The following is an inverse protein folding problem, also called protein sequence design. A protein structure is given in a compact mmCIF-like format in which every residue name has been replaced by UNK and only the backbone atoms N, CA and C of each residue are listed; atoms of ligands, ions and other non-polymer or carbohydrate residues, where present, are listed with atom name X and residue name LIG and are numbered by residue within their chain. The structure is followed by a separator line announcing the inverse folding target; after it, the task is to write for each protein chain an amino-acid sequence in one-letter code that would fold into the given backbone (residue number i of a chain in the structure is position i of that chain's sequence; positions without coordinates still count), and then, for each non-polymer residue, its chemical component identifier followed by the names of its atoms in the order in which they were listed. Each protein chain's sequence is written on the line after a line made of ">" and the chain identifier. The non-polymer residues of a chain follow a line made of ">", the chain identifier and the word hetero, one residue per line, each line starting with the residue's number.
data_IF_778668454714
#
_entry.id   IF_778668454714
#
_cell.length_a   1.000
_cell.length_b   1.000
_cell.length_c   1.000
_cell.angle_alpha   90.00
_cell.angle_beta   90.00
_cell.angle_gamma   90.00
#
_symmetry.space_group_name_H-M   'P 1'
#
loop_
_entity.id
_entity.type
_entity.pdbx_description
1 polymer ?
#
# COMPACT_ATOMS: atom_id res chain seq x y z
N UNK A 1 30.06 22.78 -2.83
CA UNK A 1 29.40 21.29 -3.40
C UNK A 1 29.50 20.80 -1.79
N UNK A 2 27.64 21.42 -1.10
CA UNK A 2 27.29 20.65 0.01
C UNK A 2 27.25 19.08 -0.16
N UNK A 3 27.78 17.96 0.49
CA UNK A 3 27.63 17.09 0.70
C UNK A 3 26.22 16.85 1.25
N UNK A 4 25.01 16.22 0.67
CA UNK A 4 23.93 16.31 1.36
C UNK A 4 24.13 14.73 1.47
N UNK A 5 24.28 14.07 3.05
CA UNK A 5 24.65 13.19 3.50
C UNK A 5 23.11 12.40 3.36
N UNK A 6 23.02 11.49 2.95
CA UNK A 6 21.97 10.54 2.68
C UNK A 6 21.37 10.31 3.87
N UNK A 7 20.26 10.66 3.92
CA UNK A 7 19.11 10.91 5.16
C UNK A 7 19.38 9.42 6.11
N UNK A 8 19.81 9.53 7.00
CA UNK A 8 19.19 8.40 7.94
C UNK A 8 18.31 7.82 8.21
N UNK A 9 17.97 6.90 7.78
CA UNK A 9 16.55 6.31 7.83
C UNK A 9 16.39 5.38 9.28
N UNK A 10 14.96 5.93 9.66
CA UNK A 10 14.44 5.62 11.09
C UNK A 10 13.72 4.15 11.55
N UNK A 11 13.94 3.35 12.26
CA UNK A 11 14.43 2.23 12.28
C UNK A 11 12.68 1.61 12.54
N UNK A 12 12.12 2.55 13.56
CA UNK A 12 10.99 2.62 14.02
C UNK A 12 9.59 3.01 12.79
N UNK A 13 10.57 3.89 11.80
CA UNK A 13 9.92 3.32 10.17
C UNK A 13 9.19 1.98 9.48
N UNK A 14 10.87 0.85 9.76
CA UNK A 14 11.01 0.18 9.31
C UNK A 14 10.10 -0.97 9.74
N UNK A 15 10.06 -0.83 11.21
CA UNK A 15 9.20 -1.67 11.98
C UNK A 15 7.65 -1.82 11.98
N UNK A 16 7.33 -0.46 11.77
CA UNK A 16 5.70 -0.22 11.40
C UNK A 16 5.36 -0.80 10.11
N UNK A 17 6.60 -0.60 8.96
CA UNK A 17 6.01 -1.24 7.78
C UNK A 17 5.51 -2.72 8.43
N UNK A 18 5.98 -3.53 8.96
CA UNK A 18 6.44 -4.97 9.52
C UNK A 18 4.74 -4.91 9.71
N UNK A 19 4.38 -4.28 11.02
CA UNK A 19 3.23 -3.88 11.08
C UNK A 19 1.96 -3.74 10.51
N UNK A 20 2.08 -3.11 9.45
CA UNK A 20 1.35 -2.99 8.36
C UNK A 20 1.13 -3.95 7.28
N UNK A 21 2.16 -4.51 7.03
CA UNK A 21 2.23 -6.01 6.25
C UNK A 21 1.72 -6.91 6.81
N UNK A 22 1.63 -7.47 8.35
CA UNK A 22 0.59 -7.92 9.23
C UNK A 22 -1.01 -7.54 8.92
N UNK A 23 -1.15 -5.75 9.12
CA UNK A 23 -2.78 -5.64 9.12
C UNK A 23 -3.48 -5.95 7.53
N UNK A 24 -2.50 -6.07 6.55
CA UNK A 24 -3.08 -6.51 5.20
C UNK A 24 -3.23 -7.94 4.94
N UNK A 25 -2.38 -9.11 5.93
CA UNK A 25 -2.65 -10.00 6.23
C UNK A 25 -4.27 -10.18 6.74
N UNK A 26 -4.14 -9.47 8.00
CA UNK A 26 -5.60 -9.39 8.89
C UNK A 26 -6.30 -9.58 8.00
N UNK A 27 -6.46 -8.51 6.58
CA UNK A 27 -7.45 -7.94 6.28
C UNK A 27 -7.90 -8.99 5.15
N UNK A 28 -7.00 -9.48 4.72
CA UNK A 28 -7.58 -11.01 3.84
C UNK A 28 -7.68 -11.98 3.94
N UNK A 29 -7.20 -12.51 5.47
CA UNK A 29 -7.58 -13.42 5.88
C UNK A 29 -9.19 -13.37 6.31
N UNK A 30 -9.82 -12.28 7.32
CA UNK A 30 -10.75 -11.86 7.75
C UNK A 30 -10.90 -12.51 9.06
N UNK A 31 -9.97 -12.97 10.23
CA UNK A 31 -10.22 -13.47 11.36
C UNK A 31 -11.10 -13.94 12.11
N UNK A 32 -11.95 -12.61 11.84
CA UNK A 32 -12.92 -12.39 13.27
C UNK A 32 -14.54 -12.52 12.57
N UNK A 33 -14.65 -13.06 10.92
CA UNK A 33 -15.98 -12.94 10.26
C UNK A 33 -17.03 -13.66 10.92
N UNK A 34 -15.81 -14.71 12.01
CA UNK A 34 -17.35 -15.64 12.25
C UNK A 34 -17.60 -15.07 13.83
N UNK A 35 -16.47 -14.57 14.87
CA UNK A 35 -16.61 -14.47 16.01
C UNK A 35 -17.56 -13.60 16.15
N UNK A 36 -17.02 -11.69 15.67
CA UNK A 36 -18.26 -10.90 16.31
C UNK A 36 -17.99 -10.20 14.63
N UNK A 37 -19.04 -9.97 13.80
CA UNK A 37 -18.94 -8.62 12.55
C UNK A 37 -18.16 -7.34 13.19
N UNK A 38 -18.48 -6.35 13.90
CA UNK A 38 -18.23 -5.08 14.57
C UNK A 38 -16.77 -5.09 14.65
N UNK A 39 -16.32 -6.27 15.34
CA UNK A 39 -14.22 -6.53 15.11
C UNK A 39 -14.08 -6.71 13.85
N UNK A 40 -14.55 -7.71 13.51
CA UNK A 40 -14.14 -7.91 11.99
C UNK A 40 -14.12 -6.53 10.91
N UNK A 41 -15.40 -5.98 11.25
CA UNK A 41 -15.73 -4.39 10.49
C UNK A 41 -14.45 -3.30 10.80
N UNK A 42 -14.15 -3.30 12.23
CA UNK A 42 -13.31 -1.97 12.71
C UNK A 42 -11.84 -3.03 12.19
N UNK A 43 -11.52 -3.86 12.41
CA UNK A 43 -9.74 -4.45 11.73
C UNK A 43 -9.76 -4.27 10.37
N UNK A 44 -11.05 -4.81 9.45
CA UNK A 44 -11.11 -4.70 7.89
C UNK A 44 -11.10 -3.27 7.63
N UNK A 45 -11.88 -2.98 8.17
CA UNK A 45 -12.69 -1.15 7.21
C UNK A 45 -11.94 0.24 8.04
N UNK A 46 -11.05 -0.03 9.27
CA UNK A 46 -10.65 1.20 10.38
C UNK A 46 -9.02 0.99 10.11
N UNK A 47 -8.74 -0.08 10.90
CA UNK A 47 -7.30 -0.54 10.95
C UNK A 47 -6.32 -0.63 9.55
N UNK A 48 -7.12 -1.86 9.10
CA UNK A 48 -6.40 -2.28 7.58
C UNK A 48 -5.75 -1.21 6.82
N UNK A 49 -7.09 -0.01 6.93
CA UNK A 49 -6.86 1.13 6.09
C UNK A 49 -5.92 2.12 6.12
N UNK A 50 -5.08 1.78 7.24
CA UNK A 50 -4.03 2.47 7.32
C UNK A 50 -2.81 2.25 6.81
N UNK A 51 -2.83 0.64 6.21
CA UNK A 51 -1.60 0.31 5.82
C UNK A 51 -0.44 0.78 4.55
N UNK A 52 -1.90 0.92 3.34
CA UNK A 52 -1.37 0.77 2.29
C UNK A 52 -0.87 2.50 2.11
N UNK A 53 -2.09 3.49 2.57
CA UNK A 53 -1.26 4.69 2.49
C UNK A 53 -0.25 4.88 3.34
N UNK A 54 0.43 4.62 4.50
CA UNK A 54 1.44 4.30 5.33
C UNK A 54 2.61 4.39 4.45
N UNK A 55 2.32 2.97 3.14
CA UNK A 55 3.50 2.47 2.46
C UNK A 55 4.00 3.68 1.09
N UNK A 56 2.59 4.49 0.85
CA UNK A 56 3.16 5.08 -0.45
C UNK A 56 3.67 6.20 0.35
N UNK A 57 3.01 6.97 1.61
CA UNK A 57 3.60 7.63 2.49
C UNK A 57 5.14 7.69 2.60
N UNK A 58 6.16 6.80 3.03
CA UNK A 58 7.14 6.12 3.47
C UNK A 58 7.94 6.17 1.99
N UNK A 59 7.56 5.69 0.51
CA UNK A 59 8.00 5.50 -0.34
C UNK A 59 8.47 6.91 -1.07
N UNK A 60 7.51 7.48 -1.08
CA UNK A 60 7.12 9.39 -1.30
C UNK A 60 8.19 10.23 -0.77
N UNK A 61 8.31 9.88 0.78
CA UNK A 61 9.18 10.96 1.57
C UNK A 61 10.90 10.00 1.17
N UNK A 62 11.14 9.22 1.48
CA UNK A 62 12.50 8.60 0.46
C UNK A 62 12.39 8.56 -0.60
N UNK A 63 11.57 8.54 -1.16
CA UNK A 63 11.91 8.59 -2.71
C UNK A 63 12.31 10.44 -3.24
N UNK A 64 11.55 11.20 -2.82
CA UNK A 64 12.10 12.52 -2.80
C UNK A 64 13.41 12.52 -2.41
N UNK A 65 13.93 12.43 -1.03
CA UNK A 65 15.24 12.84 -0.64
C UNK A 65 16.65 11.76 -1.23
N UNK A 66 15.75 11.21 -1.97
CA UNK A 66 17.05 10.71 -2.58
C UNK A 66 17.37 11.17 -4.07
N UNK A 67 15.97 11.09 -5.15
CA UNK A 67 15.23 12.37 -6.13
C UNK A 67 16.40 13.86 -6.00
N UNK A 68 16.60 14.62 -4.64
CA UNK A 68 17.32 15.91 -4.26
C UNK A 68 18.81 15.51 -4.29
N UNK A 69 19.48 14.05 -4.44
CA UNK A 69 20.83 13.99 -4.42
C UNK A 69 21.18 13.19 -5.76
N UNK A 70 20.49 12.75 -6.53
CA UNK A 70 20.52 12.29 -7.87
C UNK A 70 19.36 12.38 -8.81
N UNK A 71 18.84 13.18 -9.87
CA UNK A 71 17.59 13.77 -10.67
C UNK A 71 17.36 11.94 -11.34
N UNK A 72 18.18 11.16 -11.61
CA UNK A 72 17.80 10.21 -12.62
C UNK A 72 17.71 8.95 -11.30
N UNK A 73 17.48 9.00 -9.93
CA UNK A 73 17.05 7.70 -8.95
C UNK A 73 16.53 7.33 -9.31
N UNK A 74 14.95 8.05 -9.85
CA UNK A 74 13.84 7.17 -10.37
C UNK A 74 14.19 6.11 -11.11
N UNK A 75 15.11 5.99 -12.41
CA UNK A 75 15.12 4.74 -13.19
C UNK A 75 15.46 3.61 -12.09
N UNK A 76 16.46 3.72 -11.39
CA UNK A 76 16.60 2.81 -10.54
C UNK A 76 15.99 2.32 -9.55
N UNK A 77 14.99 3.39 -9.55
CA UNK A 77 14.33 2.78 -8.75
C UNK A 77 12.93 1.98 -8.67
N UNK A 78 12.59 2.46 -9.89
CA UNK A 78 11.50 1.77 -11.12
C UNK A 78 12.17 0.28 -11.29
N UNK A 79 13.24 -0.05 -11.77
CA UNK A 79 13.88 -0.92 -12.10
C UNK A 79 13.93 -1.99 -11.18
N UNK A 80 14.32 -1.71 -9.68
CA UNK A 80 13.57 -2.46 -8.39
C UNK A 80 12.90 -2.88 -8.16
N UNK A 81 11.73 -1.83 -8.27
CA UNK A 81 10.43 -2.65 -8.33
C UNK A 81 10.20 -4.02 -8.93
N UNK A 82 10.11 -3.46 -10.31
CA UNK A 82 9.90 -4.20 -11.31
C UNK A 82 10.60 -5.71 -11.06
N UNK A 83 11.97 -5.98 -10.78
CA UNK A 83 12.64 -6.81 -10.54
C UNK A 83 12.00 -7.41 -9.68
N UNK A 84 11.95 -7.18 -8.13
CA UNK A 84 11.05 -7.93 -7.51
C UNK A 84 9.55 -8.25 -7.63
N UNK A 85 8.99 -7.47 -8.37
CA UNK A 85 7.15 -7.58 -8.62
C UNK A 85 7.17 -8.67 -9.60
N UNK A 86 8.18 -8.76 -11.07
CA UNK A 86 7.39 -9.68 -12.12
C UNK A 86 7.68 -10.84 -11.87
N UNK A 87 8.93 -11.53 -11.09
CA UNK A 87 8.70 -13.02 -10.41
C UNK A 87 7.51 -13.73 -9.58
N UNK A 88 6.51 -12.38 -9.01
CA UNK A 88 5.85 -12.57 -7.72
C UNK A 88 4.42 -12.95 -8.89
N UNK A 89 4.13 -11.50 -10.02
CA UNK A 89 3.23 -11.64 -10.19
C UNK A 89 3.14 -12.97 -11.43
N UNK A 90 4.09 -13.59 -12.01
CA UNK A 90 3.98 -14.52 -12.78
C UNK A 90 3.39 -16.09 -12.15
N UNK A 91 4.00 -16.17 -10.90
CA UNK A 91 3.51 -17.01 -10.03
C UNK A 91 2.32 -16.80 -9.86
N UNK A 92 1.47 -15.37 -9.75
CA UNK A 92 0.09 -15.35 -9.68
C UNK A 92 -0.56 -15.71 -10.73
N UNK A 93 -0.15 -14.77 -11.97
CA UNK A 93 -0.99 -15.42 -12.76
C UNK A 93 -0.82 -16.85 -13.29
N UNK A 94 0.32 -17.71 -12.92
CA UNK A 94 0.06 -19.45 -13.14
C UNK A 94 -1.16 -19.88 -12.53
N UNK A 95 -0.90 -19.73 -11.00
CA UNK A 95 -1.87 -20.01 -9.96
C UNK A 95 -3.93 -19.47 -10.34
N UNK A 96 -3.70 -18.10 -11.10
CA UNK A 96 -4.77 -17.78 -11.40
C UNK A 96 -5.53 -19.12 -12.55
N UNK A 97 -4.35 -18.79 -13.39
CA UNK A 97 -4.74 -19.87 -14.75
C UNK A 97 -5.02 -21.02 -14.45
N UNK A 98 -4.20 -21.85 -13.33
CA UNK A 98 -4.76 -23.13 -12.91
C UNK A 98 -5.89 -23.17 -12.49
N UNK A 99 -6.55 -21.97 -11.37
CA UNK A 99 -7.56 -22.11 -11.03
C UNK A 99 -8.81 -22.10 -11.65
N UNK A 100 -9.11 -21.08 -12.68
CA UNK A 100 -9.79 -20.87 -14.08
C UNK A 100 -10.09 -21.25 -14.97
N UNK A 101 -8.91 -22.46 -14.90
CA UNK A 101 -8.63 -23.23 -16.67
C UNK A 101 -9.93 -23.05 -17.53
N UNK A 102 -11.08 -23.54 -16.87
CA UNK A 102 -12.36 -23.92 -17.46
C UNK A 102 -13.22 -22.34 -18.18
N UNK A 103 -12.47 -21.29 -17.64
CA UNK A 103 -13.38 -19.88 -18.23
C UNK A 103 -11.91 -19.13 -18.97
N UNK A 104 -11.56 -19.61 -19.01
CA UNK A 104 -9.83 -18.81 -19.91
C UNK A 104 -10.45 -18.64 -21.58
N UNK A 105 -10.68 -17.55 -21.76
CA UNK A 105 -11.14 -16.67 -23.16
C UNK A 105 -10.09 -15.60 -23.51
N UNK A 106 -10.63 -14.52 -24.78
CA UNK A 106 -9.76 -13.69 -25.27
C UNK A 106 -10.05 -12.51 -23.87
N UNK A 107 -11.50 -12.39 -23.72
CA UNK A 107 -11.55 -11.92 -22.54
C UNK A 107 -11.22 -11.82 -21.40
N UNK A 108 -11.27 -13.14 -20.66
CA UNK A 108 -10.29 -13.54 -19.30
C UNK A 108 -8.99 -12.88 -19.53
N UNK A 109 -8.00 -13.82 -20.33
CA UNK A 109 -6.86 -12.92 -21.09
C UNK A 109 -6.88 -11.38 -20.62
N UNK A 110 -7.61 -10.80 -21.40
CA UNK A 110 -7.53 -9.12 -21.79
C UNK A 110 -7.74 -8.20 -20.53
N UNK A 111 -8.60 -9.00 -19.39
CA UNK A 111 -8.85 -8.46 -18.55
C UNK A 111 -7.69 -8.87 -17.14
N UNK A 112 -7.25 -9.70 -17.16
CA UNK A 112 -6.21 -10.64 -16.51
C UNK A 112 -4.69 -8.95 -16.29
N UNK A 113 -4.70 -9.33 -17.99
CA UNK A 113 -3.59 -7.80 -18.39
C UNK A 113 -3.41 -6.91 -18.27
N UNK A 114 -5.07 -5.98 -18.11
CA UNK A 114 -5.78 -4.92 -17.43
C UNK A 114 -5.46 -5.34 -16.30
N UNK A 115 -5.66 -5.72 -15.44
CA UNK A 115 -5.64 -6.00 -13.54
C UNK A 115 -3.97 -5.92 -13.42
N UNK A 116 -3.43 -6.66 -13.85
CA UNK A 116 -1.65 -6.97 -13.75
C UNK A 116 -1.30 -5.49 -14.22
N UNK A 117 -1.98 -4.67 -15.44
CA UNK A 117 -0.93 -3.41 -15.26
C UNK A 117 -1.68 -2.30 -14.38
N UNK A 118 -2.89 -1.97 -13.90
CA UNK A 118 -3.81 -0.96 -13.25
C UNK A 118 -3.64 -1.32 -11.77
N UNK A 119 -3.59 -2.74 -11.51
CA UNK A 119 -4.26 -2.67 -10.03
C UNK A 119 -5.59 -3.10 -10.16
N UNK A 120 -5.87 -3.99 -10.13
CA UNK A 120 -8.18 -3.82 -10.53
C UNK A 120 -8.07 -4.46 -9.08
N UNK A 121 -9.39 -4.61 -8.70
CA UNK A 121 -9.87 -5.36 -7.41
C UNK A 121 -9.12 -7.17 -7.14
N UNK A 122 -9.20 -7.69 -8.36
CA UNK A 122 -9.16 -9.32 -8.65
C UNK A 122 -7.33 -9.00 -7.50
N UNK A 123 -6.55 -8.29 -8.20
CA UNK A 123 -5.25 -8.41 -8.19
C UNK A 123 -4.48 -7.89 -6.67
N UNK A 124 -4.21 -8.72 -6.21
CA UNK A 124 -3.54 -8.34 -4.71
C UNK A 124 -2.20 -7.72 -4.71
N UNK A 125 -1.39 -8.10 -5.82
CA UNK A 125 -0.17 -6.82 -6.01
C UNK A 125 -0.58 -5.91 -6.71
N UNK A 126 -1.39 -4.88 -6.65
CA UNK A 126 -1.90 -3.53 -7.12
C UNK A 126 -1.17 -2.48 -6.26
N UNK A 127 -0.31 -2.56 -5.62
CA UNK A 127 0.46 -1.91 -4.70
C UNK A 127 1.56 -1.23 -5.85
N UNK A 128 2.30 -2.41 -6.26
CA UNK A 128 3.67 -2.13 -7.17
C UNK A 128 3.26 -1.90 -8.00
N UNK A 129 2.39 -2.32 -9.15
CA UNK A 129 2.49 -1.39 -10.49
C UNK A 129 1.48 0.21 -9.97
N UNK A 130 1.14 0.15 -9.22
CA UNK A 130 0.52 1.85 -8.63
C UNK A 130 2.15 2.33 -8.01
N UNK A 131 2.75 2.06 -7.48
CA UNK A 131 4.00 2.28 -6.97
C UNK A 131 4.86 2.90 -8.20
N UNK A 132 4.74 2.13 -9.22
CA UNK A 132 5.36 2.48 -10.43
C UNK A 132 4.92 3.35 -11.49
N UNK A 133 3.84 3.11 -11.60
CA UNK A 133 3.11 4.73 -12.17
C UNK A 133 3.11 5.83 -11.34
N UNK A 134 2.97 6.06 -9.99
CA UNK A 134 2.65 6.91 -9.20
C UNK A 134 4.28 8.11 -9.12
N UNK A 135 5.49 6.90 -9.07
CA UNK A 135 7.22 7.44 -9.24
C UNK A 135 7.10 7.90 -10.74
N UNK A 136 7.20 7.57 -11.81
CA UNK A 136 7.09 7.84 -13.32
C UNK A 136 6.23 9.39 -13.17
N UNK A 137 4.72 9.00 -12.87
CA UNK A 137 4.43 10.51 -12.81
C UNK A 137 4.88 11.62 -11.93
N UNK A 138 5.01 11.39 -10.94
CA UNK A 138 5.75 12.30 -10.00
C UNK A 138 7.09 12.68 -10.43
N UNK A 139 8.58 11.81 -11.18
CA UNK A 139 9.19 12.02 -11.46
C UNK A 139 9.43 13.19 -12.75
N UNK A 140 8.00 13.14 -13.61
CA UNK A 140 8.48 14.37 -14.81
C UNK A 140 7.87 15.72 -13.97
N UNK A 141 6.89 15.36 -12.96
CA UNK A 141 6.81 17.04 -12.55
C UNK A 141 8.13 17.44 -11.52
N UNK A 142 8.95 16.65 -10.75
CA UNK A 142 9.96 17.23 -9.95
C UNK A 142 10.94 17.24 -11.00
N UNK A 143 11.68 16.81 -11.99
CA UNK A 143 12.38 17.12 -13.05
C UNK A 143 11.92 18.66 -13.74
N UNK A 144 10.44 18.66 -13.97
CA UNK A 144 10.31 19.93 -14.39
C UNK A 144 10.09 21.08 -13.85
N UNK A 145 10.72 21.06 -12.45
CA UNK A 145 10.28 21.97 -11.16
C UNK A 145 8.68 21.99 -11.36
N UNK A 146 7.89 21.66 -11.97
CA UNK A 146 6.59 21.98 -11.63
C UNK A 146 5.70 20.99 -10.14
N UNK A 147 6.25 22.07 -9.28
CA UNK A 147 5.57 21.05 -7.54
C UNK A 147 4.17 21.72 -7.16
N UNK A 148 3.86 22.68 -7.58
CA UNK A 148 2.56 23.40 -7.27
C UNK A 148 1.33 23.02 -8.35
N UNK A 149 2.18 22.06 -9.40
CA UNK A 149 1.01 21.83 -10.54
C UNK A 149 0.36 20.34 -9.65
N UNK A 150 1.86 19.60 -9.83
CA UNK A 150 1.65 18.21 -8.71
C UNK A 150 0.76 18.27 -8.03
N UNK A 151 1.22 19.29 -6.76
CA UNK A 151 -0.37 19.28 -5.50
C UNK A 151 -1.26 19.29 -6.27
N UNK A 152 -1.89 20.20 -7.25
CA UNK A 152 -3.30 20.82 -7.90
C UNK A 152 -3.74 19.80 -8.04
N UNK A 153 -2.94 18.52 -9.18
CA UNK A 153 -3.26 17.43 -9.72
C UNK A 153 -3.53 16.25 -8.84
N UNK A 154 -2.71 16.56 -7.54
CA UNK A 154 -2.79 15.30 -6.53
C UNK A 154 -4.05 15.19 -5.56
N UNK A 155 -4.96 17.01 -5.21
CA UNK A 155 -5.57 16.89 -4.93
C UNK A 155 -6.95 16.24 -5.46
N UNK A 156 -6.91 16.87 -6.86
CA UNK A 156 -7.82 16.58 -7.54
C UNK A 156 -7.93 14.75 -7.80
N UNK A 157 -6.96 14.19 -8.28
CA UNK A 157 -6.66 13.16 -7.99
C UNK A 157 -7.43 12.13 -6.91
N UNK A 158 -7.34 12.80 -5.53
CA UNK A 158 -7.59 12.52 -4.83
C UNK A 158 -9.19 12.67 -4.33
N UNK A 159 -9.52 13.57 -5.00
CA UNK A 159 -11.08 14.13 -4.97
C UNK A 159 -11.85 13.05 -6.18
N UNK A 160 -11.23 12.86 -7.31
CA UNK A 160 -11.84 11.71 -7.98
C UNK A 160 -11.74 10.46 -7.18
N UNK A 161 -10.49 9.77 -6.59
CA UNK A 161 -10.62 8.38 -5.94
C UNK A 161 -11.81 8.41 -4.92
N UNK A 162 -11.90 9.79 -3.79
CA UNK A 162 -12.90 9.69 -3.12
C UNK A 162 -14.39 9.14 -3.97
N UNK A 163 -14.60 10.12 -4.37
CA UNK A 163 -15.90 9.93 -5.33
C UNK A 163 -16.25 8.78 -5.76
N UNK A 164 -15.38 7.94 -6.21
CA UNK A 164 -15.45 6.60 -7.42
C UNK A 164 -15.42 5.51 -6.20
N UNK A 165 -15.28 5.70 -5.21
CA UNK A 165 -15.03 5.03 -4.02
C UNK A 165 -16.18 4.82 -2.75
N UNK A 166 -15.49 5.00 -1.49
CA UNK A 166 -16.59 5.61 -0.39
C UNK A 166 -17.61 6.22 -0.32
N UNK A 167 -17.67 7.60 -1.28
CA UNK A 167 -17.89 8.91 -2.03
C UNK A 167 -18.84 8.50 -3.00
N UNK A 168 -19.35 7.64 -3.45
CA UNK A 168 -19.88 7.56 -4.58
C UNK A 168 -21.23 7.78 -5.05
N UNK A 169 -22.03 7.79 -3.61
CA UNK A 169 -23.23 8.31 -3.71
C UNK A 169 -23.60 9.64 -3.69
N UNK A 170 -22.26 10.31 -3.57
CA UNK A 170 -22.13 11.83 -3.73
C UNK A 170 -22.44 12.23 -5.47
N UNK A 171 -21.39 11.60 -6.23
CA UNK A 171 -21.21 11.50 -7.61
C UNK A 171 -22.62 10.69 -8.16
N UNK A 172 -23.59 9.65 -7.99
CA UNK A 172 -24.70 8.89 -8.20
C UNK A 172 -26.14 10.03 -9.06
N UNK A 173 -25.84 9.92 -10.31
CA UNK A 173 -27.03 10.81 -10.62
C UNK A 173 -26.79 12.31 -11.30
N UNK A 174 -25.56 12.68 -11.08
CA UNK A 174 -24.37 13.48 -11.46
C UNK A 174 -23.57 13.32 -12.72
N UNK A 175 -23.30 14.63 -13.24
CA UNK A 175 -22.22 14.32 -14.25
C UNK A 175 -20.67 13.86 -13.90
N UNK A 176 -20.27 13.86 -12.66
CA UNK A 176 -19.48 13.26 -12.08
C UNK A 176 -19.80 11.52 -12.20
N UNK A 177 -20.57 11.05 -11.98
CA UNK A 177 -20.56 9.57 -12.39
C UNK A 177 -20.25 9.16 -14.05
N UNK A 178 -20.54 9.97 -15.01
CA UNK A 178 -20.08 9.87 -16.12
C UNK A 178 -18.23 9.25 -16.32
N UNK A 179 -17.99 10.51 -15.48
CA UNK A 179 -16.56 10.85 -15.65
C UNK A 179 -15.63 9.32 -14.59
N UNK A 180 -16.49 9.27 -13.93
CA UNK A 180 -16.10 7.77 -13.11
C UNK A 180 -16.41 6.56 -13.80
N UNK A 181 -17.47 6.58 -14.54
CA UNK A 181 -17.73 5.31 -15.43
C UNK A 181 -16.72 5.16 -16.03
N UNK A 182 -16.14 6.43 -16.74
CA UNK A 182 -15.05 6.47 -17.99
C UNK A 182 -13.48 6.01 -17.40
N UNK A 183 -13.39 6.45 -16.46
CA UNK A 183 -12.20 6.14 -15.37
C UNK A 183 -12.41 4.66 -15.31
N UNK A 184 -13.19 3.87 -14.81
CA UNK A 184 -12.96 2.91 -14.39
C UNK A 184 -13.20 1.58 -15.34
N UNK A 185 -13.93 2.08 -16.69
CA UNK A 185 -13.34 1.51 -17.84
C UNK A 185 -12.05 1.71 -18.22
N UNK A 186 -11.61 2.48 -17.86
CA UNK A 186 -9.67 2.63 -18.64
C UNK A 186 -8.94 1.58 -17.45
N UNK A 187 -9.06 2.02 -16.19
CA UNK A 187 -8.51 1.45 -15.01
C UNK A 187 -8.43 0.53 -14.01
N UNK A 188 -10.19 -0.28 -14.54
CA UNK A 188 -10.94 -1.13 -13.37
C UNK A 188 -11.72 -0.44 -12.42
N UNK A 189 -10.69 0.03 -11.69
CA UNK A 189 -11.17 1.13 -10.04
C UNK A 189 -10.42 2.27 -10.07
N UNK A 190 -11.01 3.41 -8.83
CA UNK A 190 -10.29 3.81 -8.38
C UNK A 190 -9.01 3.68 -7.78
N UNK A 191 -9.21 2.99 -7.01
CA UNK A 191 -7.90 2.34 -5.90
C UNK A 191 -6.81 1.58 -6.62
N UNK A 192 -5.95 2.91 -7.36
CA UNK A 192 -4.68 2.49 -8.16
C UNK A 192 -3.73 3.48 -7.72
N UNK A 193 -2.80 3.32 -8.73
CA UNK A 193 -1.40 4.25 -9.15
C UNK A 193 -2.02 5.63 -8.97
N UNK A 194 -3.12 6.32 -9.96
CA UNK A 194 -3.63 7.37 -10.39
C UNK A 194 -4.03 8.59 -8.94
N UNK A 195 -5.35 7.90 -8.32
CA UNK A 195 -5.77 8.11 -7.67
C UNK A 195 -5.57 7.79 -6.21
N UNK A 196 -4.64 6.87 -5.86
CA UNK A 196 -4.75 6.60 -4.68
C UNK A 196 -3.08 6.66 -4.43
N UNK A 197 -2.00 6.02 -5.22
CA UNK A 197 -0.72 6.26 -4.85
C UNK A 197 -0.07 7.97 -4.95
N UNK A 198 -0.36 8.43 -6.05
CA UNK A 198 -0.21 9.66 -6.54
C UNK A 198 -0.33 10.81 -5.24
N UNK A 199 -1.46 10.94 -4.79
CA UNK A 199 -1.86 11.92 -3.41
C UNK A 199 -0.65 11.29 -2.14
N UNK A 200 -1.07 9.97 -1.99
CA UNK A 200 -0.41 9.57 -0.94
C UNK A 200 1.03 9.98 -1.05
N UNK A 201 2.18 9.52 -1.89
CA UNK A 201 3.40 9.59 -2.28
C UNK A 201 3.52 11.43 -2.43
N UNK A 202 2.63 12.32 -2.90
CA UNK A 202 3.02 13.76 -2.60
C UNK A 202 3.31 13.95 -1.24
N UNK A 203 2.04 13.63 -0.61
CA UNK A 203 1.71 13.69 1.01
C UNK A 203 3.39 13.00 1.42
N UNK A 204 3.64 12.37 1.34
CA UNK A 204 4.89 11.63 1.70
C UNK A 204 6.30 12.44 1.62
N UNK A 205 6.36 13.42 0.00
CA UNK A 205 7.40 14.74 -0.22
C UNK A 205 6.92 15.31 0.34
N UNK A 206 6.06 15.98 0.56
CA UNK A 206 5.53 17.48 1.50
C UNK A 206 6.50 17.40 2.30
N UNK A 207 5.73 15.97 3.52
CA UNK A 207 6.17 16.05 4.62
C UNK A 207 7.75 15.89 4.30
N UNK A 208 8.73 15.10 3.33
CA UNK A 208 9.99 15.32 3.36
C UNK A 208 10.38 16.72 3.52
N UNK A 209 10.00 17.71 2.38
CA UNK A 209 10.29 18.90 1.41
C UNK A 209 9.86 19.93 2.96
N UNK A 210 9.38 19.94 3.82
CA UNK A 210 8.90 20.93 4.69
C UNK A 210 8.87 20.16 6.36
N UNK A 211 9.72 19.52 6.37
CA UNK A 211 10.29 18.85 7.32
C UNK A 211 10.96 19.85 8.22
N UNK A 212 10.48 20.17 9.63
CA UNK A 212 11.04 21.39 10.50
C UNK A 212 11.60 20.19 11.17
N UNK A 213 13.07 20.95 12.17
CA UNK A 213 14.12 20.43 13.44
C UNK A 213 12.71 20.02 14.42
N UNK A 214 12.27 19.02 14.98
CA UNK A 214 10.95 18.73 15.75
C UNK A 214 11.75 18.87 16.81
N UNK A 215 10.49 19.47 17.57
CA UNK A 215 10.43 20.27 18.54
C UNK A 215 8.89 19.41 19.86
N UNK A 216 7.81 18.96 19.15
CA UNK A 216 7.09 18.56 19.53
C UNK A 216 6.06 17.29 19.46
N UNK A 217 6.72 15.81 20.00
CA UNK A 217 6.47 14.63 19.85
C UNK A 217 5.32 14.33 20.30
N UNK A 218 4.76 15.19 21.70
CA UNK A 218 3.77 14.52 22.58
C UNK A 218 2.25 15.23 21.45
N UNK A 219 2.29 16.18 20.59
CA UNK A 219 0.93 16.25 20.45
C UNK A 219 0.21 15.33 19.43
N UNK A 220 1.28 14.77 18.30
CA UNK A 220 0.97 13.46 17.63
C UNK A 220 0.35 12.57 18.17
N UNK A 221 0.86 11.94 18.70
CA UNK A 221 0.04 10.94 20.26
C UNK A 221 -1.37 11.02 20.86
N UNK A 222 -0.98 12.52 21.54
CA UNK A 222 -2.39 12.76 21.68
C UNK A 222 -3.46 13.35 20.82
N UNK A 223 -2.96 13.51 19.34
CA UNK A 223 -3.82 13.65 18.00
C UNK A 223 -4.95 12.05 17.76
N UNK A 224 -3.51 11.03 18.31
CA UNK A 224 -4.38 9.51 17.80
C UNK A 224 -5.56 9.31 17.88
N UNK A 225 -6.53 8.95 18.99
CA UNK A 225 -7.48 8.99 19.85
C UNK A 225 -8.73 9.67 19.32
N UNK A 226 -8.53 10.96 18.96
CA UNK A 226 -9.55 11.73 18.53
C UNK A 226 -9.13 11.45 17.01
N UNK A 227 -8.44 11.38 16.18
CA UNK A 227 -8.06 11.20 14.59
C UNK A 227 -8.96 9.23 14.33
N UNK A 228 -8.71 8.48 15.35
CA UNK A 228 -9.24 7.05 15.77
C UNK A 228 -10.84 7.01 15.51
N UNK A 229 -11.53 7.95 16.54
CA UNK A 229 -12.51 8.57 16.47
C UNK A 229 -13.67 8.85 15.36
N UNK A 230 -12.85 10.14 14.85
CA UNK A 230 -13.14 10.40 13.37
C UNK A 230 -13.57 9.35 12.25
N UNK A 231 -11.88 8.39 12.16
CA UNK A 231 -11.79 7.68 11.07
C UNK A 231 -13.12 6.20 11.57
N UNK A 232 -13.72 5.81 12.68
CA UNK A 232 -14.40 5.50 13.20
C UNK A 232 -15.80 6.12 12.87
N UNK A 233 -16.11 7.13 13.45
CA UNK A 233 -17.57 7.60 13.07
C UNK A 233 -17.95 7.79 11.56
N UNK A 234 -16.45 8.19 10.41
CA UNK A 234 -16.61 7.91 9.29
C UNK A 234 -16.78 7.13 8.79
N UNK A 235 -16.60 5.92 8.86
CA UNK A 235 -16.49 4.68 8.30
C UNK A 235 -18.20 4.10 8.66
N UNK A 236 -18.35 4.45 9.78
CA UNK A 236 -19.88 3.99 10.65
C UNK A 236 -21.30 4.92 9.28
N UNK A 237 -20.62 5.95 9.25
CA UNK A 237 -21.96 6.72 8.80
C UNK A 237 -21.67 6.59 7.33
N UNK A 238 -20.77 6.43 6.84
CA UNK A 238 -20.56 5.63 5.30
C UNK A 238 -21.09 4.85 4.88
N UNK A 239 -21.42 3.73 6.25
CA UNK A 239 -22.26 2.30 5.85
C UNK A 239 -23.36 2.18 6.28
N UNK A 240 -23.32 2.73 7.16
CA UNK A 240 -25.02 2.97 7.82
C UNK A 240 -26.13 4.04 7.50
N UNK A 241 -25.35 5.13 6.95
CA UNK A 241 -26.51 6.39 6.16
C UNK A 241 -26.47 6.07 5.00
N UNK A 242 -25.23 6.12 4.45
CA UNK A 242 -25.18 5.92 2.85
C UNK A 242 -25.23 5.22 2.30
N UNK A 243 -25.10 3.38 2.95
CA UNK A 243 -24.94 2.04 2.12
C UNK A 243 -23.88 1.71 1.25
N UNK A 244 -22.77 2.76 1.64
CA UNK A 244 -21.68 2.44 0.96
C UNK A 244 -20.85 0.67 1.03
N UNK A 245 -20.76 0.16 -0.14
CA UNK A 245 -20.48 -0.80 -0.25
C UNK A 245 -18.72 -0.96 -0.64
N UNK A 246 -18.06 0.13 -0.74
CA UNK A 246 -16.51 0.18 -1.11
C UNK A 246 -16.15 0.95 0.10
N UNK A 247 -14.84 0.64 0.69
CA UNK A 247 -14.13 1.38 2.43
C UNK A 247 -12.53 1.29 1.62
N UNK A 248 -12.17 1.61 0.25
CA UNK A 248 -10.95 1.84 0.66
C UNK A 248 -10.45 3.00 0.62
N UNK A 249 -11.10 4.26 0.31
CA UNK A 249 -10.68 5.78 0.40
C UNK A 249 -11.60 6.22 1.52
N UNK A 250 -10.71 7.43 2.32
CA UNK A 250 -11.76 8.11 3.42
C UNK A 250 -10.84 9.39 3.49
N UNK A 251 -11.47 10.22 4.04
CA UNK A 251 -11.25 11.43 4.19
C UNK A 251 -10.34 11.63 5.24
N UNK A 252 -10.68 10.95 6.83
CA UNK A 252 -9.89 10.62 7.65
C UNK A 252 -9.03 10.07 7.19
N UNK A 253 -8.73 9.39 6.59
CA UNK A 253 -7.71 8.11 6.51
C UNK A 253 -6.25 9.23 5.59
N UNK A 254 -6.96 9.87 4.91
CA UNK A 254 -6.08 11.19 4.36
C UNK A 254 -5.27 12.18 5.54
N UNK A 255 -6.06 12.15 6.48
CA UNK A 255 -5.41 13.13 7.25
C UNK A 255 -4.42 12.27 8.50
N UNK A 256 -5.00 11.06 8.73
CA UNK A 256 -4.37 9.92 9.62
C UNK A 256 -3.00 9.56 9.47
N UNK A 257 -3.00 8.89 7.92
CA UNK A 257 -2.30 7.95 7.66
C UNK A 257 -0.34 9.42 7.45
N UNK A 258 -0.54 10.98 7.32
CA UNK A 258 0.83 11.76 7.34
C UNK A 258 1.21 11.71 8.67
N UNK A 259 -0.22 11.53 9.94
CA UNK A 259 0.41 11.89 11.21
C UNK A 259 0.59 10.77 12.00
N UNK A 260 0.20 9.55 11.41
CA UNK A 260 1.22 8.07 11.99
C UNK A 260 2.37 7.96 11.54
N UNK A 261 2.70 8.75 10.41
CA UNK A 261 3.89 8.32 10.05
C UNK A 261 5.45 9.84 10.87
N UNK A 262 4.38 10.60 10.31
CA UNK A 262 5.36 11.88 11.87
C UNK A 262 5.34 11.37 13.21
N UNK A 263 4.36 10.33 13.40
CA UNK A 263 4.62 10.05 15.04
C UNK A 263 5.40 8.91 15.01
N UNK A 264 5.47 7.80 14.26
CA UNK A 264 6.61 6.91 13.90
C UNK A 264 8.24 7.02 13.13
N UNK A 265 8.43 8.26 12.53
CA UNK A 265 9.19 8.92 12.06
C UNK A 265 9.72 9.57 13.30
N UNK A 266 9.92 9.70 14.81
CA UNK A 266 9.43 10.63 15.69
C UNK A 266 10.29 9.46 16.83
N UNK A 267 9.76 8.21 16.53
CA UNK A 267 10.45 7.78 17.57
C UNK A 267 11.82 7.15 17.39
N UNK A 268 12.36 7.60 18.54
CA UNK A 268 14.08 6.95 18.03
C UNK A 268 13.94 5.41 18.87
N UNK A 269 13.96 4.24 18.49
CA UNK A 269 14.30 2.89 18.54
C UNK A 269 15.70 2.36 17.90
N UNK A 270 16.14 1.84 19.13
CA UNK A 270 17.51 1.12 18.12
C UNK A 270 17.02 -0.46 17.90
N UNK A 271 17.09 -0.86 17.30
CA UNK A 271 16.55 -2.66 16.98
C UNK A 271 17.95 -3.19 17.17
N UNK A 272 18.09 -4.41 17.46
CA UNK A 272 19.01 -5.23 16.84
C UNK A 272 18.90 -5.81 15.96
N UNK A 273 17.59 -5.75 14.77
CA UNK A 273 17.66 -6.14 13.80
C UNK A 273 18.17 -5.19 12.65
N UNK A 274 18.76 -5.93 11.54
CA UNK A 274 19.06 -4.73 10.54
C UNK A 274 17.90 -4.23 9.54
N UNK A 275 18.04 -2.86 9.61
CA UNK A 275 16.72 -2.13 8.88
C UNK A 275 16.36 -2.84 7.51
N UNK A 276 17.76 -3.23 6.73
CA UNK A 276 17.40 -4.00 5.63
C UNK A 276 16.53 -5.19 5.62
N UNK A 277 16.95 -6.06 6.76
CA UNK A 277 16.41 -7.11 6.94
C UNK A 277 14.76 -6.77 7.08
N UNK A 278 14.34 -6.02 7.88
CA UNK A 278 12.99 -5.77 8.43
C UNK A 278 12.27 -4.83 7.15
N UNK A 279 13.00 -4.43 6.45
CA UNK A 279 12.06 -3.82 4.63
C UNK A 279 12.49 -5.21 3.96
N UNK A 280 13.40 -6.17 3.85
CA UNK A 280 12.73 -7.19 2.71
C UNK A 280 11.88 -8.04 3.56
N UNK A 281 11.69 -8.38 4.72
CA UNK A 281 10.69 -9.00 5.30
C UNK A 281 9.49 -8.48 5.36
N UNK A 282 9.10 -7.56 5.06
CA UNK A 282 7.75 -6.65 5.52
C UNK A 282 7.40 -6.85 3.77
N UNK A 283 7.89 -6.35 3.10
CA UNK A 283 7.87 -6.53 1.75
C UNK A 283 7.59 -8.60 1.09
N UNK A 284 8.54 -9.29 1.84
CA UNK A 284 8.29 -10.93 1.40
C UNK A 284 6.42 -11.51 2.06
N UNK A 285 6.87 -10.66 3.47
CA UNK A 285 5.51 -10.75 3.98
C UNK A 285 4.27 -10.72 2.83
N UNK A 286 4.72 -9.39 2.30
CA UNK A 286 3.33 -8.82 1.37
C UNK A 286 3.43 -9.60 0.49
N UNK A 287 4.39 -10.28 -0.14
CA UNK A 287 4.20 -11.47 -1.54
C UNK A 287 3.69 -12.69 -1.15
N UNK A 288 4.02 -13.37 -0.02
CA UNK A 288 3.85 -14.50 0.54
C UNK A 288 2.40 -14.80 0.73
N UNK A 289 2.04 -13.96 0.93
CA UNK A 289 0.69 -14.57 2.02
C UNK A 289 -0.17 -14.68 1.18
N UNK A 290 -0.85 -14.16 -0.20
CA UNK A 290 -1.71 -14.18 -1.01
C UNK A 290 -1.30 -15.58 -1.60
N UNK A 291 -0.16 -15.78 -1.77
CA UNK A 291 0.06 -17.25 -2.56
C UNK A 291 -0.02 -18.22 -1.43
N UNK A 292 -0.30 -18.04 -0.67
CA UNK A 292 -0.56 -19.16 0.63
C UNK A 292 -1.68 -19.20 0.49
N UNK A 293 -3.02 -18.29 0.62
CA UNK A 293 -4.07 -17.98 0.50
C UNK A 293 -4.83 -18.73 -0.91
N UNK A 294 -3.90 -18.20 -2.39
CA UNK A 294 -4.53 -18.97 -3.59
C UNK A 294 -4.43 -20.85 -3.48
N UNK A 295 -3.11 -20.82 -2.97
CA UNK A 295 -2.74 -22.55 -2.85
C UNK A 295 -3.57 -23.05 -1.74
N UNK A 296 -4.58 -22.57 -0.78
CA UNK A 296 -5.06 -23.40 -0.18
C UNK A 296 -6.67 -23.22 -0.72
N UNK A 297 -6.91 -22.20 -1.68
CA UNK A 297 -8.35 -22.16 -2.85
C UNK A 297 -8.07 -23.60 -3.31
N UNK A 298 -6.69 -23.72 -4.10
CA UNK A 298 -6.29 -24.73 -5.13
C UNK A 298 -6.56 -25.80 -4.34
N UNK A 299 -5.76 -26.47 -3.29
CA UNK A 299 -6.39 -27.02 -2.46
C UNK A 299 -7.34 -27.39 -2.27
N UNK A 300 -8.35 -26.93 -1.98
CA UNK A 300 -9.51 -27.18 -1.76
C UNK A 300 -9.32 -27.60 0.19
N UNK A 301 -8.25 -26.72 0.47
CA UNK A 301 -8.42 -26.96 2.35
C UNK A 301 -9.34 -25.80 2.67
N UNK A 302 -10.09 -26.64 3.71
CA UNK A 302 -11.05 -26.09 4.30
C UNK A 302 -10.96 -25.85 5.81
N UNK A 303 -11.17 -24.98 6.73
CA UNK A 303 -10.48 -24.68 7.89
C UNK A 303 -12.21 -24.82 8.77
N UNK A 304 -11.63 -25.17 9.95
CA UNK A 304 -12.87 -24.79 10.99
C UNK A 304 -12.98 -23.96 11.46
N UNK A 305 -12.15 -22.38 11.32
CA UNK A 305 -12.16 -21.27 11.98
C UNK A 305 -11.44 -20.50 11.15
N UNK A 306 -11.39 -19.45 10.87
CA UNK A 306 -11.61 -18.25 10.25
C UNK A 306 -10.03 -17.57 10.91
N UNK A 307 -9.46 -17.75 11.85
CA UNK A 307 -8.59 -17.27 13.07
C UNK A 307 -7.91 -18.43 13.22
N UNK A 308 -7.61 -19.67 12.29
CA UNK A 308 -6.89 -21.05 12.63
C UNK A 308 -6.51 -21.02 11.46
N UNK A 309 -7.20 -20.22 10.38
CA UNK A 309 -6.20 -20.04 8.67
C UNK A 309 -5.71 -18.93 9.00
N UNK A 310 -6.07 -17.47 9.54
CA UNK A 310 -5.38 -16.73 9.81
C UNK A 310 -3.93 -17.13 10.32
N UNK A 311 -4.00 -17.85 10.96
CA UNK A 311 -2.75 -18.16 12.36
C UNK A 311 -1.55 -19.23 11.26
N UNK A 312 -2.35 -20.02 10.27
CA UNK A 312 -1.59 -21.05 9.28
C UNK A 312 -0.87 -19.91 8.85
N UNK A 313 -1.70 -19.16 8.00
CA UNK A 313 -1.33 -17.77 7.15
C UNK A 313 0.37 -17.70 7.81
N UNK A 314 -0.18 -16.81 8.74
CA UNK A 314 0.77 -16.20 9.25
C UNK A 314 1.78 -16.47 9.26
N UNK A 315 2.08 -17.52 10.51
CA UNK A 315 3.56 -18.27 10.71
C UNK A 315 3.74 -18.94 9.05
N UNK A 316 3.40 -19.48 8.54
CA UNK A 316 3.64 -20.01 6.79
C UNK A 316 4.67 -18.47 6.01
N UNK A 317 3.75 -17.07 6.40
CA UNK A 317 4.25 -16.31 5.64
C UNK A 317 5.26 -15.87 6.23
N UNK A 318 5.66 -15.89 7.60
CA UNK A 318 6.47 -15.39 8.87
C UNK A 318 7.95 -16.35 8.17
N UNK A 319 7.80 -17.57 7.78
CA UNK A 319 8.86 -18.61 7.83
C UNK A 319 9.58 -18.48 6.17
N UNK A 320 8.64 -18.62 5.49
CA UNK A 320 8.77 -17.85 4.02
C UNK A 320 9.80 -16.83 3.70
N UNK A 321 9.19 -15.55 4.33
CA UNK A 321 9.42 -14.41 4.48
C UNK A 321 10.93 -14.46 5.03
N UNK A 322 11.48 -15.31 6.25
CA UNK A 322 13.11 -14.99 6.93
C UNK A 322 13.90 -15.50 6.05
N UNK A 323 13.28 -17.05 5.64
CA UNK A 323 14.29 -17.91 4.48
C UNK A 323 14.98 -16.92 3.19
N UNK A 324 13.29 -16.27 2.57
CA UNK A 324 14.11 -15.74 1.29
C UNK A 324 14.41 -14.08 1.94
N UNK A 325 14.51 -13.28 3.00
CA UNK A 325 15.33 -12.34 3.52
C UNK A 325 16.53 -12.64 4.16
N UNK A 326 17.10 -13.92 4.25
CA UNK A 326 18.28 -14.42 4.82
C UNK A 326 19.16 -14.72 3.22
N UNK A 327 18.45 -14.88 2.61
CA UNK A 327 19.15 -15.16 0.94
C UNK A 327 19.91 -14.47 0.49
N UNK A 328 18.95 -13.16 0.28
CA UNK A 328 19.46 -11.92 -0.31
C UNK A 328 20.31 -11.15 0.70
N UNK A 329 20.60 -11.41 1.89
CA UNK A 329 22.11 -11.11 2.11
C UNK A 329 23.51 -11.87 2.38
N UNK A 330 23.24 -13.44 2.28
CA UNK A 330 24.10 -13.78 1.92
C UNK A 330 24.59 -13.72 0.15
N UNK A 331 23.72 -13.81 -0.65
CA UNK A 331 23.95 -13.53 -2.01
C UNK A 331 25.06 -12.00 -2.49
N UNK A 332 24.93 -10.83 -1.07
CA UNK A 332 25.61 -10.23 -1.49
C UNK A 332 27.04 -9.95 -0.86
N UNK A 333 27.21 -10.40 0.31
CA UNK A 333 28.36 -11.39 0.82
C UNK A 333 29.41 -11.90 -0.31
N UNK A 334 28.52 -13.07 -0.78
CA UNK A 334 29.76 -13.60 -1.95
C UNK A 334 29.73 -12.71 -3.32
N UNK A 335 29.13 -11.96 -3.65
CA UNK A 335 29.52 -10.75 -4.47
C UNK A 335 30.19 -9.80 -4.23
N UNK A 336 30.75 -9.23 -2.88
CA UNK A 336 31.84 -8.64 -2.68
C UNK A 336 33.13 -9.18 -2.33
N UNK A 337 32.79 -10.51 -2.55
CA UNK A 337 33.95 -11.63 -2.54
C UNK A 337 35.03 -12.01 -3.49
N UNK A 338 34.21 -11.32 -4.59
CA UNK A 338 34.56 -11.53 -6.29
C UNK A 338 34.86 -10.05 -6.87
#
# INVERSE_FOLDING_TARGET
>A
MNNMKKQQRNEAVDIFRVICAFLVIIGHTRPFIQLNSNLDFFFTNVLLRIAVPFFFIVSGYFFYSNMKINNNYYKGYIKKIIISYVPWQVIYIVLDLIRNRNYINARYIYESIKYSIFGGTESYLWFFPALIFSTIFISFFIKKNRFKELIIISIFLLILGLLGNSYYFIARGTSFQYLINLYNHIFSCTRNGVTMAVPYMVMGILLNKYKKKQERRNYYILALPLILVIMISETLILGNIFNSKIYDFYISQFLFAPIIFLMVDNINIKSKLNSKFLRNFSLNLYYCHVIIIMLFRCLKITYSSSIIKTIIIIITSIIISILLSVKVDQNKIFAIKR
#
